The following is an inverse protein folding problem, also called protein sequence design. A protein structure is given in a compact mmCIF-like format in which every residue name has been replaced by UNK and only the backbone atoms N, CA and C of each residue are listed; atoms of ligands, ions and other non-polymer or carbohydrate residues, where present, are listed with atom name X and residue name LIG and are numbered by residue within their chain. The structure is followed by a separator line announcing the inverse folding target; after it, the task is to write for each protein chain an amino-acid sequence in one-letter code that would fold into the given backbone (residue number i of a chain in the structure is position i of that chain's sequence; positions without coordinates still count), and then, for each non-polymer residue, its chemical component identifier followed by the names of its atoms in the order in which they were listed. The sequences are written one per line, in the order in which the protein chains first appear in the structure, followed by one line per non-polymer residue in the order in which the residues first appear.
data_IF_788103457117
#
_entry.id   IF_788103457117
#
_cell.length_a   1.000
_cell.length_b   1.000
_cell.length_c   1.000
_cell.angle_alpha   90.00
_cell.angle_beta   90.00
_cell.angle_gamma   90.00
#
_symmetry.space_group_name_H-M   'P 1'
#
loop_
_entity.id
_entity.type
_entity.pdbx_description
1 polymer ?
#
# COMPACT_ATOMS: atom_id res chain seq x y z
N UNK A 1 -75.94 62.03 23.15
CA UNK A 1 -75.74 62.70 22.05
C UNK A 1 -75.84 64.29 23.65
N UNK A 2 -74.97 64.19 23.83
CA UNK A 2 -75.03 65.55 25.30
C UNK A 2 -73.82 67.32 24.69
N UNK A 3 -75.06 68.15 24.56
CA UNK A 3 -74.25 69.53 23.87
C UNK A 3 -72.97 69.88 24.16
N UNK A 4 -73.36 69.68 25.68
CA UNK A 4 -71.48 70.10 26.42
C UNK A 4 -70.75 69.10 26.83
N UNK A 5 -70.66 67.62 26.24
CA UNK A 5 -69.65 66.11 25.86
C UNK A 5 -68.02 66.72 25.45
N UNK A 6 -67.23 66.77 26.08
CA UNK A 6 -65.78 67.00 25.18
C UNK A 6 -65.45 65.48 25.65
N UNK A 7 -64.14 65.60 24.71
CA UNK A 7 -63.21 64.21 24.24
C UNK A 7 -63.07 63.57 25.91
N UNK A 8 -62.21 64.44 26.85
CA UNK A 8 -62.19 63.99 28.31
C UNK A 8 -63.32 63.76 29.05
N UNK A 9 -65.16 64.17 29.05
CA UNK A 9 -65.69 63.34 29.45
C UNK A 9 -66.37 62.46 28.97
N UNK A 10 -65.77 62.26 27.52
CA UNK A 10 -66.14 60.33 26.71
C UNK A 10 -65.32 59.76 27.67
N UNK A 11 -63.97 59.65 27.73
CA UNK A 11 -62.41 59.33 28.14
C UNK A 11 -63.17 58.70 29.37
N UNK A 12 -63.42 60.04 30.50
CA UNK A 12 -63.52 60.01 31.90
C UNK A 12 -64.99 58.81 32.46
N UNK A 13 -66.15 58.62 31.10
CA UNK A 13 -67.11 57.67 30.90
C UNK A 13 -66.28 56.49 30.69
N UNK A 14 -65.89 55.89 29.91
CA UNK A 14 -64.84 55.29 29.45
C UNK A 14 -63.82 54.50 30.32
N UNK A 15 -63.83 55.05 31.43
CA UNK A 15 -62.32 54.76 32.23
C UNK A 15 -63.62 54.26 33.84
N UNK A 16 -64.98 54.89 33.83
CA UNK A 16 -65.67 54.16 34.88
C UNK A 16 -66.19 52.99 34.43
N UNK A 17 -66.71 53.23 32.85
CA UNK A 17 -67.30 51.84 32.68
C UNK A 17 -67.16 50.53 32.41
N UNK A 18 -65.75 50.62 31.88
CA UNK A 18 -64.66 49.53 31.39
C UNK A 18 -63.63 49.05 32.16
N UNK A 19 -63.48 49.76 34.31
CA UNK A 19 -62.19 50.04 34.48
C UNK A 19 -62.15 48.28 34.89
N UNK A 20 -62.94 47.41 34.92
CA UNK A 20 -62.48 46.35 35.14
C UNK A 20 -62.37 44.75 34.03
N UNK A 21 -62.68 45.39 32.49
CA UNK A 21 -62.50 44.76 31.59
C UNK A 21 -60.69 44.60 31.15
N UNK A 22 -60.58 42.84 31.32
CA UNK A 22 -59.21 42.64 30.92
C UNK A 22 -58.54 43.18 29.43
N UNK A 23 -59.67 43.40 28.53
CA UNK A 23 -59.10 44.34 27.45
C UNK A 23 -59.22 45.94 27.43
N UNK A 24 -59.01 46.00 28.84
CA UNK A 24 -59.06 47.86 28.27
C UNK A 24 -58.67 48.61 29.41
N UNK A 25 -57.19 49.61 29.16
CA UNK A 25 -55.98 50.01 30.13
C UNK A 25 -55.80 51.34 30.21
N UNK A 26 -56.35 51.68 31.38
CA UNK A 26 -55.74 53.23 31.07
C UNK A 26 -54.41 53.97 30.96
N UNK A 27 -54.56 54.48 30.04
CA UNK A 27 -52.87 55.14 30.49
C UNK A 27 -52.54 55.72 31.60
N UNK A 28 -50.75 55.32 32.08
CA UNK A 28 -50.49 56.28 33.26
C UNK A 28 -50.20 57.88 33.19
N UNK A 29 -49.69 58.08 31.78
CA UNK A 29 -49.50 59.43 31.27
C UNK A 29 -50.51 60.24 30.79
N UNK A 30 -51.15 59.85 29.80
CA UNK A 30 -52.30 60.44 29.20
C UNK A 30 -53.76 60.35 29.86
N UNK A 31 -54.12 61.99 29.77
CA UNK A 31 -55.28 62.40 31.11
C UNK A 31 -56.40 61.60 30.09
N UNK A 32 -56.49 61.92 28.63
CA UNK A 32 -57.84 61.12 27.91
C UNK A 32 -57.80 60.60 26.86
N UNK A 33 -56.70 59.98 26.99
CA UNK A 33 -56.31 58.58 25.98
C UNK A 33 -56.84 57.41 26.63
N UNK A 34 -57.28 56.61 25.71
CA UNK A 34 -57.26 55.01 26.14
C UNK A 34 -57.10 53.87 25.61
N UNK A 35 -56.39 52.66 25.96
CA UNK A 35 -55.89 51.98 25.40
C UNK A 35 -56.79 50.40 25.29
N UNK A 36 -56.74 49.89 23.69
CA UNK A 36 -57.72 48.61 23.70
C UNK A 36 -56.13 47.26 23.57
N UNK A 37 -56.57 46.41 24.12
CA UNK A 37 -55.77 44.89 23.84
C UNK A 37 -56.61 44.33 22.74
N UNK A 38 -55.91 44.65 21.58
CA UNK A 38 -56.81 43.61 20.22
C UNK A 38 -55.67 42.43 20.16
N UNK A 39 -56.39 40.99 19.47
CA UNK A 39 -55.48 40.26 19.22
C UNK A 39 -54.29 40.28 18.85
N UNK A 40 -53.85 42.05 18.15
CA UNK A 40 -52.50 41.94 17.64
C UNK A 40 -51.13 42.55 18.51
N UNK A 41 -52.21 42.98 19.50
CA UNK A 41 -51.27 43.75 20.71
C UNK A 41 -52.04 45.05 21.34
N UNK A 42 -51.11 45.73 22.05
CA UNK A 42 -51.99 46.96 22.72
C UNK A 42 -51.97 48.07 21.82
N UNK A 43 -52.83 48.64 21.53
CA UNK A 43 -53.19 50.17 20.84
C UNK A 43 -53.54 51.38 21.87
N UNK A 44 -52.80 52.30 21.85
CA UNK A 44 -53.58 53.70 22.02
C UNK A 44 -54.26 54.31 21.59
N UNK A 45 -55.46 55.14 21.42
CA UNK A 45 -56.49 55.76 20.61
C UNK A 45 -56.23 57.00 21.52
N UNK A 46 -56.25 58.21 20.60
CA UNK A 46 -56.68 59.46 21.30
C UNK A 46 -57.58 59.96 20.59
N UNK A 47 -58.75 60.84 22.28
CA UNK A 47 -60.03 60.81 22.24
C UNK A 47 -60.66 62.49 21.25
N UNK A 48 -59.00 63.06 21.30
CA UNK A 48 -59.36 64.37 21.06
C UNK A 48 -60.61 64.95 20.20
N UNK A 49 -60.56 63.83 19.04
CA UNK A 49 -61.59 64.06 17.99
C UNK A 49 -62.61 63.24 17.83
N UNK A 50 -62.92 62.17 18.83
CA UNK A 50 -63.45 61.32 18.48
C UNK A 50 -65.23 61.82 18.38
N UNK A 51 -65.44 62.31 19.51
CA UNK A 51 -67.08 62.74 19.27
C UNK A 51 -67.47 63.31 17.93
N UNK A 52 -66.51 64.71 17.45
CA UNK A 52 -66.77 65.13 16.21
C UNK A 52 -66.70 64.43 14.94
N UNK A 53 -65.57 63.31 15.09
CA UNK A 53 -66.09 62.71 13.92
C UNK A 53 -66.81 61.74 13.40
N UNK A 54 -67.35 61.47 14.76
CA UNK A 54 -68.43 60.50 15.15
C UNK A 54 -69.70 60.99 14.60
N UNK A 55 -69.86 62.31 14.93
CA UNK A 55 -71.53 63.00 14.98
C UNK A 55 -71.70 63.38 13.41
N UNK A 56 -70.75 63.08 12.06
CA UNK A 56 -70.97 63.39 11.26
C UNK A 56 -71.88 64.16 10.45
N UNK A 57 -71.95 65.48 11.12
CA UNK A 57 -73.17 66.81 11.44
C UNK A 57 -72.98 67.21 9.69
N UNK A 58 -73.91 66.68 9.18
CA UNK A 58 -74.63 67.61 7.84
C UNK A 58 -75.57 68.38 8.55
N UNK A 59 -75.31 69.38 7.55
CA UNK A 59 -76.06 70.55 7.67
C UNK A 59 -77.71 70.56 6.69
N UNK A 60 -78.57 69.79 6.72
CA UNK A 60 -79.68 70.10 6.03
C UNK A 60 -80.07 71.26 5.04
N UNK A 61 -79.89 71.70 5.57
CA UNK A 61 -79.89 73.46 4.13
C UNK A 61 -78.73 73.48 3.62
N UNK A 62 -77.58 73.14 3.57
CA UNK A 62 -76.71 72.40 2.47
C UNK A 62 -77.02 71.23 1.68
N UNK A 63 -77.59 70.27 2.27
CA UNK A 63 -78.10 68.91 1.57
C UNK A 63 -79.31 69.63 0.76
N UNK A 64 -79.91 70.65 1.21
CA UNK A 64 -81.23 70.87 0.37
C UNK A 64 -81.02 71.51 -1.01
N UNK A 65 -79.92 72.52 -0.27
CA UNK A 65 -79.70 73.30 -1.59
C UNK A 65 -78.54 72.36 -2.82
N UNK A 66 -78.24 71.79 -2.02
CA UNK A 66 -77.66 70.44 -3.41
C UNK A 66 -78.63 69.60 -4.08
N UNK A 67 -79.33 69.37 -3.25
CA UNK A 67 -80.82 68.53 -4.34
C UNK A 67 -81.27 69.47 -5.27
N UNK A 68 -81.60 70.89 -4.79
CA UNK A 68 -81.75 71.84 -6.17
C UNK A 68 -80.95 72.17 -6.74
N UNK A 69 -80.14 71.99 -6.85
CA UNK A 69 -78.76 71.93 -8.64
C UNK A 69 -79.77 72.02 -9.36
N UNK A 70 -79.39 72.45 -9.95
CA UNK A 70 -79.69 72.62 -11.58
C UNK A 70 -78.74 71.63 -12.16
N UNK A 71 -77.60 71.24 -12.15
CA UNK A 71 -77.11 69.96 -12.29
C UNK A 71 -77.27 69.12 -11.98
N UNK A 72 -77.85 68.12 -13.28
CA UNK A 72 -78.37 66.50 -13.15
C UNK A 72 -77.68 65.30 -11.97
N UNK A 73 -76.38 66.12 -12.41
CA UNK A 73 -74.72 65.15 -11.74
C UNK A 73 -75.43 65.11 -10.29
N UNK A 74 -75.45 66.79 -9.92
CA UNK A 74 -75.06 67.04 -8.36
C UNK A 74 -76.17 66.68 -7.38
N UNK A 75 -78.03 66.91 -8.22
CA UNK A 75 -78.97 66.49 -7.57
C UNK A 75 -78.95 65.26 -7.72
N UNK A 76 -78.33 64.21 -8.18
CA UNK A 76 -78.42 62.88 -8.40
C UNK A 76 -77.89 62.07 -7.62
N UNK A 77 -76.55 63.08 -6.91
CA UNK A 77 -75.86 62.47 -5.93
C UNK A 77 -76.57 63.11 -4.46
N UNK A 78 -77.47 63.65 -3.81
CA UNK A 78 -77.98 64.21 -3.18
C UNK A 78 -79.69 64.32 -2.82
N UNK A 79 -79.72 62.78 -3.11
CA UNK A 79 -81.48 62.61 -3.54
C UNK A 79 -82.26 63.03 -2.41
N UNK A 80 -83.36 63.54 -2.85
CA UNK A 80 -84.23 63.49 -1.42
C UNK A 80 -84.56 62.59 -0.71
N UNK A 81 -83.95 63.09 0.62
CA UNK A 81 -84.74 61.74 2.14
C UNK A 81 -86.49 61.83 1.88
N UNK A 82 -87.24 60.38 1.62
CA UNK A 82 -88.52 60.23 1.81
C UNK A 82 -89.11 60.52 3.26
N UNK A 83 -90.09 61.28 3.03
CA UNK A 83 -90.95 61.92 4.26
C UNK A 83 -90.95 61.21 5.50
N UNK A 84 -91.18 59.44 4.93
CA UNK A 84 -91.18 58.80 6.66
C UNK A 84 -90.04 58.27 7.30
N UNK A 85 -88.72 58.99 6.53
CA UNK A 85 -87.27 58.79 7.51
C UNK A 85 -87.45 59.95 7.91
N UNK A 86 -88.33 61.00 8.07
CA UNK A 86 -87.99 62.60 8.55
C UNK A 86 -88.34 62.79 10.07
N UNK A 87 -89.62 61.98 10.54
CA UNK A 87 -90.09 61.86 11.86
C UNK A 87 -89.26 61.07 12.74
N UNK A 88 -88.35 59.94 12.53
CA UNK A 88 -87.65 59.31 12.84
C UNK A 88 -85.88 59.57 12.88
N UNK A 89 -85.59 60.42 12.27
CA UNK A 89 -84.10 60.32 12.35
C UNK A 89 -83.63 60.24 13.71
N UNK A 90 -83.49 59.37 14.04
CA UNK A 90 -82.75 59.08 15.28
C UNK A 90 -81.28 59.52 14.62
N UNK A 91 -80.43 60.30 15.28
CA UNK A 91 -78.98 60.30 15.06
C UNK A 91 -78.49 59.52 14.53
N UNK A 92 -77.85 59.41 13.36
CA UNK A 92 -77.46 57.84 12.93
C UNK A 92 -75.59 58.00 12.79
N UNK A 93 -74.66 57.95 14.01
CA UNK A 93 -73.08 58.27 14.02
C UNK A 93 -72.88 57.36 13.04
N UNK A 94 -71.42 57.92 12.44
CA UNK A 94 -70.32 56.92 11.43
C UNK A 94 -70.19 55.57 12.29
N UNK A 95 -69.83 55.25 13.53
CA UNK A 95 -69.68 54.53 14.57
C UNK A 95 -71.20 53.45 14.09
N UNK A 96 -72.29 53.46 14.66
CA UNK A 96 -73.53 53.32 14.09
C UNK A 96 -74.02 52.17 12.88
N UNK A 97 -73.38 53.31 12.51
CA UNK A 97 -73.68 52.61 10.38
C UNK A 97 -72.79 52.36 10.23
N UNK A 98 -70.92 52.12 10.42
CA UNK A 98 -70.21 51.18 10.13
C UNK A 98 -69.88 49.86 10.53
N UNK A 99 -71.17 50.16 12.24
CA UNK A 99 -71.11 48.69 12.67
C UNK A 99 -72.32 47.87 11.63
N UNK A 100 -73.43 48.60 11.20
CA UNK A 100 -74.63 48.27 10.74
C UNK A 100 -73.96 46.91 9.39
N UNK A 101 -73.15 47.90 8.76
CA UNK A 101 -72.06 47.74 7.55
C UNK A 101 -71.10 46.56 7.93
N UNK A 102 -70.59 46.58 8.48
CA UNK A 102 -69.36 45.66 9.11
C UNK A 102 -70.16 44.13 9.22
N UNK A 103 -71.84 44.63 10.52
CA UNK A 103 -72.53 43.09 10.65
C UNK A 103 -73.04 42.85 9.51
N UNK A 104 -73.60 43.41 8.31
CA UNK A 104 -74.18 42.69 7.11
C UNK A 104 -72.89 41.94 6.57
N UNK A 105 -71.62 42.21 6.33
CA UNK A 105 -70.24 42.14 5.67
C UNK A 105 -70.21 40.89 5.77
N UNK A 106 -70.22 40.65 7.15
CA UNK A 106 -70.10 39.01 8.08
C UNK A 106 -70.74 38.51 7.97
N UNK A 107 -72.36 38.75 7.70
CA UNK A 107 -73.47 37.80 7.24
C UNK A 107 -73.32 36.80 6.18
N UNK A 108 -73.15 37.83 5.10
CA UNK A 108 -72.50 37.35 3.85
C UNK A 108 -71.17 36.57 3.57
N UNK A 109 -70.18 37.04 4.37
CA UNK A 109 -69.36 36.22 4.32
C UNK A 109 -69.41 34.96 5.05
N UNK A 110 -70.14 34.66 5.78
CA UNK A 110 -70.57 33.61 7.17
C UNK A 110 -71.09 32.44 6.10
N UNK A 111 -71.93 32.90 4.96
CA UNK A 111 -73.01 32.05 4.49
C UNK A 111 -72.18 31.13 2.74
N UNK A 112 -70.57 31.74 2.54
CA UNK A 112 -69.43 31.01 2.03
C UNK A 112 -68.41 30.18 2.97
N UNK A 113 -67.69 29.90 1.82
CA UNK A 113 -66.81 29.19 2.50
C UNK A 113 -65.36 30.00 2.44
N UNK A 114 -64.48 30.41 3.25
CA UNK A 114 -63.81 31.88 3.52
C UNK A 114 -62.16 31.02 3.06
N UNK A 115 -61.72 31.70 1.68
CA UNK A 115 -59.90 31.35 1.58
C UNK A 115 -58.79 32.55 1.60
N UNK A 116 -58.59 32.26 3.23
CA UNK A 116 -57.52 33.32 3.14
C UNK A 116 -56.77 33.45 2.55
N UNK A 117 -56.00 34.99 1.97
CA UNK A 117 -54.78 35.59 1.65
C UNK A 117 -54.36 36.22 2.43
N UNK A 118 -52.88 36.51 3.01
CA UNK A 118 -52.66 37.04 3.83
C UNK A 118 -50.99 37.89 2.89
N UNK A 119 -51.48 38.96 2.84
CA UNK A 119 -50.12 39.77 2.25
C UNK A 119 -49.34 40.47 3.07
N UNK A 120 -47.60 40.27 2.95
CA UNK A 120 -46.78 40.97 3.92
C UNK A 120 -45.88 41.71 2.62
N UNK A 121 -45.63 42.75 2.78
CA UNK A 121 -44.90 43.92 2.67
C UNK A 121 -43.10 43.75 3.54
N UNK A 122 -42.46 42.85 2.17
CA UNK A 122 -40.98 42.34 3.15
C UNK A 122 -39.89 43.26 3.50
N UNK A 123 -40.10 44.79 2.76
CA UNK A 123 -39.48 45.85 3.27
C UNK A 123 -40.15 47.59 2.94
N UNK A 124 -39.58 48.44 3.74
CA UNK A 124 -40.56 49.86 3.83
C UNK A 124 -39.79 50.79 2.76
N UNK A 125 -38.37 50.17 2.09
CA UNK A 125 -37.73 51.12 0.77
C UNK A 125 -38.45 50.10 -0.86
N UNK A 126 -39.52 49.37 -1.02
CA UNK A 126 -40.06 48.86 -2.12
C UNK A 126 -38.79 48.41 -2.79
N UNK A 127 -37.68 48.06 -2.53
CA UNK A 127 -36.82 47.06 -3.23
C UNK A 127 -36.77 45.85 -2.83
N UNK A 128 -36.47 45.18 -4.09
CA UNK A 128 -36.48 43.65 -4.13
C UNK A 128 -34.83 43.07 -3.44
N UNK A 129 -35.24 41.94 -2.91
CA UNK A 129 -33.96 41.27 -2.19
C UNK A 129 -33.83 41.80 -0.83
N UNK A 130 -34.54 42.49 -0.55
CA UNK A 130 -34.32 43.25 1.14
C UNK A 130 -35.60 43.23 1.83
N UNK A 131 -35.09 41.85 2.83
CA UNK A 131 -36.27 41.61 4.52
C UNK A 131 -35.55 42.33 5.83
N UNK A 132 -36.92 43.00 5.80
CA UNK A 132 -36.83 43.25 7.28
C UNK A 132 -37.62 42.67 8.05
N UNK A 133 -36.59 41.26 9.09
CA UNK A 133 -37.27 40.97 10.15
C UNK A 133 -38.35 41.42 10.76
N UNK A 134 -37.81 42.87 11.54
CA UNK A 134 -38.79 43.19 12.23
C UNK A 134 -40.13 43.56 11.56
N UNK A 135 -40.19 44.66 10.42
CA UNK A 135 -41.13 45.09 10.09
C UNK A 135 -42.29 43.56 9.60
N UNK A 136 -41.41 42.52 9.30
CA UNK A 136 -42.64 41.53 8.93
C UNK A 136 -42.75 40.44 9.93
N UNK A 137 -42.07 40.79 11.00
CA UNK A 137 -42.23 39.71 12.30
C UNK A 137 -43.66 40.58 13.37
N UNK A 138 -43.62 41.93 13.04
CA UNK A 138 -44.57 42.67 13.60
C UNK A 138 -45.87 42.74 12.25
N UNK A 139 -45.84 42.30 11.42
CA UNK A 139 -46.74 42.18 10.06
C UNK A 139 -47.69 40.95 11.19
N UNK A 140 -46.79 40.11 10.86
CA UNK A 140 -47.08 38.17 11.06
C UNK A 140 -47.96 38.33 12.18
N UNK A 141 -47.52 38.93 13.04
CA UNK A 141 -48.33 39.03 14.52
C UNK A 141 -49.38 39.85 14.72
N UNK A 142 -49.87 40.85 13.63
CA UNK A 142 -50.52 41.77 13.48
C UNK A 142 -52.05 40.89 12.31
N UNK A 143 -51.24 40.20 11.61
CA UNK A 143 -52.03 39.47 10.49
C UNK A 143 -52.60 38.30 11.37
N UNK A 144 -52.59 37.88 12.06
CA UNK A 144 -53.01 36.30 13.37
C UNK A 144 -52.59 35.41 12.88
N UNK A 145 -51.26 35.27 11.47
CA UNK A 145 -50.55 34.03 11.20
C UNK A 145 -49.75 33.58 12.32
N UNK A 146 -49.24 33.98 13.34
CA UNK A 146 -48.99 33.41 14.32
C UNK A 146 -49.48 32.76 15.19
N UNK A 147 -50.87 33.64 15.37
CA UNK A 147 -51.77 33.01 16.23
C UNK A 147 -52.23 31.60 15.83
N UNK A 148 -53.02 31.71 14.34
CA UNK A 148 -53.14 30.74 13.78
C UNK A 148 -51.85 29.21 13.27
N UNK A 149 -50.60 29.09 13.32
CA UNK A 149 -49.80 29.02 13.41
C UNK A 149 -49.74 28.07 14.97
N UNK A 150 -49.68 29.15 16.39
CA UNK A 150 -49.98 28.36 17.45
C UNK A 150 -51.20 27.44 17.44
N UNK A 151 -51.91 27.85 17.37
CA UNK A 151 -53.24 27.18 17.21
C UNK A 151 -52.89 25.30 16.61
N UNK A 152 -52.57 25.67 15.42
CA UNK A 152 -52.22 24.51 14.55
C UNK A 152 -50.93 23.33 15.46
N UNK A 153 -49.76 24.00 15.92
CA UNK A 153 -49.08 23.73 16.66
C UNK A 153 -49.77 23.11 17.83
N UNK A 154 -50.74 23.66 18.64
CA UNK A 154 -51.48 22.81 19.67
C UNK A 154 -52.05 21.76 19.22
N UNK A 155 -52.55 21.51 17.65
CA UNK A 155 -53.30 20.26 17.64
C UNK A 155 -52.47 19.54 16.50
N UNK A 156 -52.39 18.91 15.78
CA UNK A 156 -51.40 17.90 14.88
C UNK A 156 -50.53 18.72 14.00
N UNK A 157 -49.61 19.67 14.29
CA UNK A 157 -48.81 20.26 12.46
C UNK A 157 -48.20 19.55 12.06
N UNK A 158 -47.96 18.40 11.92
CA UNK A 158 -46.95 17.58 11.30
C UNK A 158 -48.41 16.31 10.31
N UNK A 159 -48.32 16.36 9.19
CA UNK A 159 -49.19 14.86 9.47
C UNK A 159 -48.60 14.74 7.20
N UNK A 160 -48.94 13.36 7.56
CA UNK A 160 -48.27 12.71 6.37
C UNK A 160 -49.38 11.14 5.82
N UNK A 161 -49.13 11.20 4.76
CA UNK A 161 -50.09 9.87 4.11
C UNK A 161 -49.26 8.59 4.33
N UNK A 162 -50.09 7.44 4.81
CA UNK A 162 -49.23 5.94 5.11
C UNK A 162 -48.25 6.12 4.50
N UNK A 163 -48.24 5.98 3.26
CA UNK A 163 -46.84 5.43 2.05
C UNK A 163 -46.06 6.34 2.34
N UNK A 164 -46.11 7.96 2.78
CA UNK A 164 -45.06 8.84 2.76
C UNK A 164 -44.28 8.94 4.32
N UNK A 165 -44.66 7.45 5.13
CA UNK A 165 -44.62 7.36 6.49
C UNK A 165 -43.67 6.32 6.38
N UNK A 166 -44.55 4.79 5.43
CA UNK A 166 -43.52 4.18 5.55
C UNK A 166 -42.54 4.19 5.66
N UNK A 167 -42.56 4.64 4.07
CA UNK A 167 -40.75 4.82 3.83
C UNK A 167 -39.98 5.59 3.96
N UNK A 168 -40.20 6.98 4.96
CA UNK A 168 -39.38 7.35 6.24
C UNK A 168 -39.33 6.95 7.00
N UNK A 169 -39.98 5.86 7.97
CA UNK A 169 -39.68 5.37 8.89
C UNK A 169 -39.78 4.29 9.11
N UNK A 170 -40.18 3.49 8.14
CA UNK A 170 -40.17 1.83 8.26
C UNK A 170 -38.85 1.08 8.35
N UNK A 171 -37.65 1.51 8.09
CA UNK A 171 -36.47 0.98 8.15
C UNK A 171 -35.75 1.24 10.19
N UNK A 172 -37.18 1.82 10.71
CA UNK A 172 -37.06 1.55 12.58
C UNK A 172 -37.36 0.21 12.82
N UNK A 173 -38.55 -0.43 12.16
CA UNK A 173 -39.15 -1.18 12.50
C UNK A 173 -38.86 -2.41 10.80
N UNK A 174 -38.07 -2.97 10.52
CA UNK A 174 -38.17 -3.33 9.40
C UNK A 174 -38.85 -5.07 8.99
N UNK A 175 -39.01 -5.63 10.33
CA UNK A 175 -39.74 -6.48 10.50
C UNK A 175 -41.63 -6.42 10.17
N UNK A 176 -42.12 -5.56 10.72
CA UNK A 176 -43.65 -4.59 10.26
C UNK A 176 -43.58 -4.71 8.80
N UNK A 177 -42.67 -4.27 8.33
CA UNK A 177 -42.87 -3.84 6.59
C UNK A 177 -42.53 -5.40 5.94
N UNK A 178 -42.22 -6.62 6.41
CA UNK A 178 -42.50 -7.51 5.88
C UNK A 178 -43.28 -8.14 6.11
N UNK A 179 -44.10 -8.01 6.76
CA UNK A 179 -45.52 -8.75 6.85
C UNK A 179 -46.47 -7.89 5.65
N UNK A 180 -47.54 -8.48 5.37
CA UNK A 180 -48.61 -7.90 3.91
C UNK A 180 -49.24 -7.27 5.15
N UNK A 181 -49.45 -6.32 5.96
CA UNK A 181 -50.25 -5.67 6.66
C UNK A 181 -50.42 -4.66 6.05
N UNK A 182 -51.81 -4.44 6.26
CA UNK A 182 -52.93 -2.93 5.43
C UNK A 182 -52.06 -1.53 6.44
N UNK A 183 -51.39 -0.67 5.07
CA UNK A 183 -50.86 0.44 5.44
C UNK A 183 -50.66 1.54 7.14
N UNK A 184 -51.91 1.45 7.20
CA UNK A 184 -52.45 2.18 8.55
C UNK A 184 -52.02 1.12 9.56
N UNK A 185 -52.55 -0.42 9.82
CA UNK A 185 -51.89 -0.74 10.79
C UNK A 185 -50.44 -1.29 11.21
N UNK A 186 -49.60 -1.35 9.52
CA UNK A 186 -48.52 -1.25 9.88
C UNK A 186 -47.74 0.68 10.51
N UNK A 187 -48.43 1.38 9.95
CA UNK A 187 -48.43 2.50 10.66
C UNK A 187 -48.50 2.53 12.22
N UNK A 188 -49.31 2.07 12.96
CA UNK A 188 -49.76 1.87 14.43
C UNK A 188 -48.70 1.10 14.25
N UNK A 189 -48.52 -0.17 14.13
CA UNK A 189 -47.37 -1.03 14.95
C UNK A 189 -46.39 -0.62 14.76
N UNK A 190 -45.57 0.39 14.05
CA UNK A 190 -44.55 0.80 13.69
C UNK A 190 -44.54 1.72 15.43
N UNK A 191 -45.79 2.79 15.71
CA UNK A 191 -45.77 3.90 16.56
C UNK A 191 -45.95 3.12 17.59
N UNK A 192 -46.47 2.17 17.92
CA UNK A 192 -46.43 1.35 19.27
C UNK A 192 -44.64 0.28 19.57
N UNK A 193 -44.10 0.33 18.78
CA UNK A 193 -42.76 -0.56 18.86
C UNK A 193 -42.18 0.62 19.23
N UNK A 194 -41.93 1.85 19.03
CA UNK A 194 -41.44 2.81 18.80
C UNK A 194 -41.70 4.15 20.58
N UNK A 195 -42.77 3.28 20.84
CA UNK A 195 -42.89 4.04 22.22
C UNK A 195 -43.87 5.41 22.16
N UNK A 196 -43.90 5.86 20.61
CA UNK A 196 -44.67 7.18 20.75
C UNK A 196 -45.55 7.71 21.52
N UNK A 197 -45.86 8.38 22.44
CA UNK A 197 -47.39 8.72 22.86
C UNK A 197 -48.08 9.61 22.18
N UNK A 198 -49.35 10.20 21.91
CA UNK A 198 -49.86 11.53 21.45
C UNK A 198 -49.82 11.65 19.91
N UNK A 199 -49.49 10.30 19.20
CA UNK A 199 -50.11 10.94 17.52
C UNK A 199 -51.62 10.22 17.74
N UNK A 200 -52.32 10.65 16.21
CA UNK A 200 -54.05 10.12 15.64
C UNK A 200 -53.41 9.22 14.15
N UNK A 201 -54.66 8.59 13.97
CA UNK A 201 -54.36 7.70 13.15
C UNK A 201 -55.76 8.32 11.99
N UNK A 202 -55.69 9.40 11.10
CA UNK A 202 -56.77 9.29 10.47
C UNK A 202 -57.34 8.58 9.42
N UNK A 203 -58.12 9.01 8.49
CA UNK A 203 -58.78 8.17 7.29
C UNK A 203 -57.38 7.55 5.95
N UNK A 204 -56.89 8.91 6.45
CA UNK A 204 -55.68 8.97 4.68
C UNK A 204 -54.57 8.86 5.38
N UNK A 205 -53.93 9.67 6.42
CA UNK A 205 -52.99 10.61 7.09
C UNK A 205 -52.53 10.16 8.46
N UNK A 206 -51.44 10.18 8.99
CA UNK A 206 -51.06 10.05 10.34
C UNK A 206 -50.50 11.86 11.10
N UNK A 207 -51.54 11.97 12.14
CA UNK A 207 -51.04 12.88 12.62
C UNK A 207 -50.70 13.32 13.80
N UNK A 208 -48.94 13.94 14.07
CA UNK A 208 -48.01 14.02 14.75
C UNK A 208 -47.97 15.14 14.96
N UNK A 209 -48.02 15.47 16.79
CA UNK A 209 -47.34 16.40 17.14
C UNK A 209 -46.16 17.40 17.05
N UNK A 210 -45.98 18.35 17.28
CA UNK A 210 -44.86 19.19 16.67
C UNK A 210 -43.89 18.09 18.05
N UNK A 211 -42.35 18.54 17.05
CA UNK A 211 -41.06 17.24 17.90
C UNK A 211 -41.72 16.05 16.82
N UNK A 212 -42.35 15.06 17.37
CA UNK A 212 -42.55 13.94 17.09
C UNK A 212 -41.34 13.20 15.58
N UNK A 213 -42.06 14.13 14.67
CA UNK A 213 -41.02 13.31 13.52
C UNK A 213 -39.71 14.18 13.30
N UNK A 214 -39.40 15.11 14.73
CA UNK A 214 -37.66 15.18 14.73
C UNK A 214 -36.96 14.06 15.41
N UNK A 215 -38.31 13.63 16.35
CA UNK A 215 -37.73 12.13 17.27
C UNK A 215 -37.65 10.96 16.36
N UNK A 216 -38.41 10.94 15.62
CA UNK A 216 -38.34 9.58 14.63
C UNK A 216 -37.60 9.56 13.77
N UNK A 217 -37.02 10.91 13.22
CA UNK A 217 -35.93 11.09 12.46
C UNK A 217 -33.99 11.00 12.97
N UNK A 218 -34.31 11.59 14.34
CA UNK A 218 -33.35 11.31 15.19
C UNK A 218 -33.02 9.71 15.50
N UNK A 219 -33.92 8.81 15.57
CA UNK A 219 -33.69 7.18 15.58
C UNK A 219 -33.31 6.54 14.93
N UNK A 220 -33.90 7.10 13.59
CA UNK A 220 -33.89 6.59 12.07
C UNK A 220 -32.20 6.84 12.02
N UNK A 221 -31.56 8.19 11.81
CA UNK A 221 -30.54 8.57 12.11
C UNK A 221 -29.84 7.38 12.32
N UNK A 222 -29.61 7.47 14.32
CA UNK A 222 -29.06 6.79 14.90
C UNK A 222 -29.14 4.91 14.34
N UNK A 223 -29.88 4.45 13.92
CA UNK A 223 -29.50 3.04 13.47
C UNK A 223 -29.15 3.15 11.94
N UNK A 224 -29.32 4.03 11.00
CA UNK A 224 -28.63 4.48 10.07
C UNK A 224 -26.76 4.12 10.20
N UNK A 225 -26.36 5.36 10.73
CA UNK A 225 -25.14 5.51 11.66
C UNK A 225 -24.56 4.16 12.00
N UNK A 226 -25.53 3.79 12.67
CA UNK A 226 -25.00 1.99 13.29
C UNK A 226 -24.43 1.18 12.14
N UNK A 227 -25.23 0.94 11.18
CA UNK A 227 -25.34 -0.20 9.98
C UNK A 227 -24.03 0.51 9.35
N UNK A 228 -24.03 1.54 9.27
CA UNK A 228 -22.74 2.31 7.95
C UNK A 228 -21.73 2.02 8.95
N UNK A 229 -21.35 2.01 10.50
CA UNK A 229 -20.24 1.72 10.84
C UNK A 229 -20.18 0.53 11.08
N UNK A 230 -20.63 -0.36 10.83
CA UNK A 230 -20.38 -2.15 10.88
C UNK A 230 -19.85 -2.74 9.58
N UNK A 231 -20.49 -1.92 8.20
CA UNK A 231 -20.36 -1.86 7.18
C UNK A 231 -18.51 -1.01 6.90
N UNK A 232 -18.14 -0.41 7.68
CA UNK A 232 -16.98 0.58 7.41
C UNK A 232 -16.00 -0.49 8.06
N UNK A 233 -16.41 -0.78 9.39
CA UNK A 233 -15.62 -2.16 10.21
C UNK A 233 -15.29 -2.60 9.18
N UNK A 234 -16.30 -3.72 8.79
CA UNK A 234 -15.64 -4.78 7.52
C UNK A 234 -14.89 -4.71 6.71
N UNK A 235 -15.38 -3.50 5.69
CA UNK A 235 -14.78 -3.19 4.74
C UNK A 235 -13.11 -2.71 5.10
N UNK A 236 -12.78 -1.42 6.37
CA UNK A 236 -11.56 -1.48 6.70
C UNK A 236 -10.74 -2.50 7.00
N UNK A 237 -11.47 -3.76 7.37
CA UNK A 237 -10.50 -4.84 8.65
C UNK A 237 -10.35 -5.76 7.32
N UNK A 238 -11.50 -5.99 6.00
CA UNK A 238 -10.93 -6.62 4.64
C UNK A 238 -9.94 -6.02 3.70
N UNK A 239 -9.86 -4.63 3.63
CA UNK A 239 -8.64 -3.98 3.30
C UNK A 239 -7.26 -4.41 4.35
N UNK A 240 -7.51 -4.11 5.13
CA UNK A 240 -6.28 -4.30 6.08
C UNK A 240 -5.57 -5.60 6.00
N UNK A 241 -6.50 -6.26 6.25
CA UNK A 241 -6.18 -8.22 5.86
C UNK A 241 -5.22 -8.07 4.61
N UNK A 242 -5.93 -7.93 3.69
CA UNK A 242 -5.21 -8.06 2.18
C UNK A 242 -3.68 -7.54 2.46
N UNK A 243 -3.72 -6.47 2.66
CA UNK A 243 -2.41 -5.75 2.80
C UNK A 243 -1.80 -6.34 3.51
N UNK A 244 -2.26 -7.17 4.66
CA UNK A 244 -1.39 -7.30 5.88
C UNK A 244 -0.76 -9.26 4.82
N UNK A 245 -1.69 -10.01 4.02
CA UNK A 245 -1.43 -11.37 3.80
C UNK A 245 -0.50 -10.95 2.75
N UNK A 246 -0.52 -10.15 1.62
CA UNK A 246 -0.08 -9.60 1.26
C UNK A 246 1.95 -9.16 1.34
N UNK A 247 1.69 -8.47 2.34
CA UNK A 247 3.28 -8.10 3.15
C UNK A 247 3.96 -9.32 3.55
N UNK A 248 3.36 -10.11 3.85
CA UNK A 248 3.53 -11.46 4.93
C UNK A 248 4.49 -12.49 3.63
N UNK A 249 3.60 -12.45 2.93
CA UNK A 249 3.59 -13.11 1.53
C UNK A 249 5.52 -13.17 1.04
N UNK A 250 4.98 -11.45 0.84
CA UNK A 250 6.29 -10.87 0.19
C UNK A 250 7.56 -11.20 1.07
N UNK A 251 7.36 -11.11 2.35
CA UNK A 251 8.77 -11.33 3.67
C UNK A 251 8.96 -12.70 3.52
N UNK A 252 8.07 -13.91 3.64
CA UNK A 252 8.17 -14.78 3.51
C UNK A 252 9.17 -15.08 2.86
N UNK A 253 8.90 -14.47 1.26
CA UNK A 253 9.82 -14.96 0.10
C UNK A 253 10.89 -14.30 0.53
N UNK A 254 11.55 -13.11 0.50
CA UNK A 254 12.37 -12.72 0.80
C UNK A 254 13.41 -13.24 1.97
N UNK A 255 12.50 -13.85 3.07
CA UNK A 255 13.48 -14.47 4.36
C UNK A 255 13.55 -16.17 3.54
N UNK A 256 13.13 -16.22 2.45
CA UNK A 256 13.38 -17.93 2.06
C UNK A 256 14.67 -17.61 1.04
N UNK A 257 14.71 -16.58 0.30
CA UNK A 257 16.30 -16.42 -0.65
C UNK A 257 17.08 -16.11 0.55
N UNK A 258 17.11 -14.93 1.74
CA UNK A 258 17.97 -15.34 2.25
C UNK A 258 18.43 -16.30 2.85
N UNK A 259 18.08 -17.10 3.37
CA UNK A 259 18.15 -18.67 4.37
C UNK A 259 19.13 -19.63 2.95
N UNK A 260 18.10 -19.37 1.99
CA UNK A 260 18.89 -20.43 0.70
C UNK A 260 20.37 -19.63 0.50
N UNK A 261 20.35 -18.47 0.46
CA UNK A 261 21.73 -18.09 0.63
C UNK A 261 22.81 -18.57 1.11
N UNK A 262 22.45 -18.02 2.78
CA UNK A 262 22.96 -18.56 3.74
C UNK A 262 23.88 -19.92 3.53
N UNK A 263 22.38 -20.24 3.30
CA UNK A 263 23.40 -21.82 2.81
C UNK A 263 24.25 -22.48 1.88
N UNK A 264 24.18 -21.39 0.37
CA UNK A 264 25.24 -21.71 -0.19
C UNK A 264 26.53 -21.32 0.08
N UNK A 265 26.32 -19.82 0.87
CA UNK A 265 27.81 -19.86 1.59
C UNK A 265 28.45 -20.56 1.99
N UNK A 266 27.89 -20.89 3.23
CA UNK A 266 28.43 -22.19 3.79
C UNK A 266 28.94 -23.32 2.80
N UNK A 267 27.88 -24.06 2.01
CA UNK A 267 28.89 -24.78 1.37
C UNK A 267 30.00 -24.67 0.44
N UNK A 268 30.02 -23.03 -0.26
CA UNK A 268 31.02 -22.85 -0.73
C UNK A 268 32.69 -22.88 0.00
N UNK A 269 32.14 -22.25 1.40
CA UNK A 269 33.35 -22.73 2.46
C UNK A 269 33.41 -23.95 2.85
N UNK A 270 32.44 -24.74 2.85
CA UNK A 270 32.87 -26.11 2.91
C UNK A 270 33.53 -26.74 1.49
N UNK A 271 33.33 -26.03 0.12
CA UNK A 271 33.98 -26.53 -0.96
C UNK A 271 35.40 -26.32 -0.62
N UNK A 272 35.81 -25.15 -0.70
CA UNK A 272 36.80 -24.55 -0.27
C UNK A 272 37.53 -24.88 0.56
N UNK A 273 37.21 -25.53 1.91
CA UNK A 273 38.13 -26.25 2.69
C UNK A 273 38.38 -28.04 1.79
N UNK A 274 37.24 -27.98 1.73
CA UNK A 274 38.04 -29.73 0.87
C UNK A 274 38.74 -29.86 -0.15
N UNK A 275 38.89 -28.79 -0.86
CA UNK A 275 39.82 -28.68 -2.45
C UNK A 275 41.03 -28.25 -1.41
N UNK A 276 41.39 -27.66 -0.29
CA UNK A 276 42.75 -27.04 0.16
C UNK A 276 43.11 -28.12 0.91
N UNK A 277 42.56 -29.35 1.88
CA UNK A 277 42.81 -30.46 2.14
C UNK A 277 43.39 -31.31 1.15
N UNK A 278 42.50 -31.18 0.23
CA UNK A 278 43.69 -32.30 -1.07
C UNK A 278 44.61 -31.67 -1.42
N UNK A 279 44.67 -30.44 -1.89
CA UNK A 279 45.92 -30.19 -2.12
C UNK A 279 47.04 -30.03 -1.33
N UNK A 280 47.02 -29.25 -0.26
CA UNK A 280 47.79 -29.98 1.00
C UNK A 280 48.21 -31.25 0.82
N UNK A 281 47.27 -31.79 0.98
CA UNK A 281 47.65 -33.69 1.26
C UNK A 281 48.71 -33.71 -0.30
N UNK A 282 48.03 -33.95 -1.58
CA UNK A 282 48.87 -33.77 -2.65
C UNK A 282 50.79 -33.38 -2.78
N UNK A 283 50.37 -32.51 -2.38
CA UNK A 283 51.32 -31.50 -2.00
C UNK A 283 52.25 -32.22 -0.70
N UNK A 284 52.16 -32.58 0.57
CA UNK A 284 52.47 -33.39 1.39
C UNK A 284 52.58 -34.87 1.02
N UNK A 285 52.25 -35.29 0.19
CA UNK A 285 52.08 -36.71 -0.61
C UNK A 285 53.56 -36.05 -1.33
N UNK A 286 53.55 -35.37 -2.57
CA UNK A 286 54.66 -35.08 -3.36
C UNK A 286 56.11 -34.67 -2.47
N UNK A 287 56.16 -34.25 -1.58
CA UNK A 287 57.52 -33.93 -0.65
C UNK A 287 58.14 -35.33 -0.21
N UNK A 288 56.98 -35.86 0.51
CA UNK A 288 57.53 -37.29 1.15
C UNK A 288 58.12 -38.19 -0.02
N UNK A 289 57.46 -38.57 -0.75
CA UNK A 289 57.81 -39.17 -1.81
C UNK A 289 58.79 -38.82 -2.95
N UNK A 290 59.54 -37.11 -3.39
CA UNK A 290 60.48 -36.79 -3.28
C UNK A 290 61.65 -37.10 -2.54
N UNK A 291 61.53 -36.86 -1.37
CA UNK A 291 62.91 -37.49 0.00
C UNK A 291 62.74 -38.64 -0.22
N UNK A 292 61.98 -39.97 -0.54
CA UNK A 292 62.48 -41.35 -0.52
C UNK A 292 63.03 -41.74 -1.71
N UNK A 293 62.43 -40.90 -2.99
CA UNK A 293 63.16 -41.43 -3.68
C UNK A 293 64.53 -40.66 -4.20
N UNK A 294 64.81 -39.38 -3.55
CA UNK A 294 66.64 -38.98 -2.83
C UNK A 294 66.87 -40.27 -2.55
N UNK A 295 66.45 -40.72 -1.39
CA UNK A 295 67.12 -41.93 -0.48
C UNK A 295 67.51 -42.91 -1.10
N UNK A 296 66.52 -43.22 -2.15
CA UNK A 296 66.85 -44.46 -2.77
C UNK A 296 67.45 -44.48 -3.27
N UNK A 297 68.14 -43.47 -4.45
CA UNK A 297 68.92 -42.88 -5.15
C UNK A 297 69.80 -43.28 -4.36
N UNK A 298 70.45 -42.14 -3.46
CA UNK A 298 71.77 -42.81 -2.78
C UNK A 298 72.01 -44.01 -2.63
N UNK A 299 71.01 -44.62 -1.91
CA UNK A 299 71.26 -45.87 -1.66
C UNK A 299 71.27 -47.23 -2.82
N UNK A 300 70.79 -46.80 -3.95
CA UNK A 300 71.13 -47.05 -5.10
C UNK A 300 72.68 -47.19 -5.69
N UNK A 301 72.59 -45.72 -5.57
CA UNK A 301 74.23 -45.24 -6.11
C UNK A 301 75.33 -46.07 -4.72
N UNK A 302 75.25 -46.19 -3.63
CA UNK A 302 75.77 -47.23 -2.49
C UNK A 302 75.96 -48.35 -2.97
N UNK A 303 74.74 -48.55 -3.13
CA UNK A 303 74.83 -50.73 -3.55
C UNK A 303 75.52 -51.04 -4.41
N UNK A 304 75.75 -49.94 -5.83
CA UNK A 304 76.25 -50.30 -7.12
C UNK A 304 77.90 -49.94 -6.41
N UNK A 305 78.22 -48.80 -5.88
CA UNK A 305 79.58 -48.76 -5.67
C UNK A 305 80.10 -49.78 -4.85
N UNK A 306 79.03 -50.54 -3.80
CA UNK A 306 79.69 -52.26 -3.23
C UNK A 306 79.95 -52.95 -3.66
N UNK A 307 79.05 -53.24 -4.91
CA UNK A 307 79.22 -54.30 -6.33
C UNK A 307 80.31 -54.14 -6.86
N UNK A 308 80.90 -53.18 -7.39
CA UNK A 308 82.13 -52.31 -8.57
C UNK A 308 83.18 -52.55 -7.23
N UNK A 309 83.26 -52.52 -5.83
CA UNK A 309 84.06 -52.67 -5.22
C UNK A 309 84.34 -53.92 -5.03
N UNK A 310 83.24 -55.06 -4.50
CA UNK A 310 83.31 -56.29 -4.68
C UNK A 310 83.74 -57.42 -6.17
N UNK A 311 83.58 -56.53 -6.70
CA UNK A 311 83.98 -57.22 -8.41
C UNK A 311 85.33 -57.03 -8.32
N UNK A 312 85.90 -55.76 -7.79
CA UNK A 312 87.35 -55.44 -7.90
C UNK A 312 88.08 -55.97 -7.03
N UNK A 313 87.75 -56.61 -6.10
CA UNK A 313 88.61 -57.12 -4.73
C UNK A 313 88.48 -58.90 -5.70
N UNK A 314 87.33 -59.23 -6.03
CA UNK A 314 87.80 -60.48 -6.73
C UNK A 314 88.25 -60.75 -7.76
N UNK A 315 88.26 -59.43 -8.72
CA UNK A 315 89.29 -59.60 -9.71
C UNK A 315 90.98 -59.70 -9.10
N UNK A 316 91.40 -59.26 -8.22
CA UNK A 316 93.01 -59.07 -7.47
C UNK A 316 93.21 -60.23 -6.98
N UNK A 317 92.23 -61.04 -6.40
CA UNK A 317 92.25 -62.39 -5.92
C UNK A 317 92.39 -63.57 -7.22
N UNK A 318 91.75 -63.00 -8.04
CA UNK A 318 92.00 -63.94 -9.51
C UNK A 318 93.27 -63.93 -9.87
N UNK A 319 93.99 -62.45 -10.17
CA UNK A 319 94.89 -62.37 -10.88
C UNK A 319 96.23 -62.79 -9.84
N UNK A 320 95.88 -62.70 -8.51
CA UNK A 320 97.13 -63.39 -7.42
C UNK A 320 96.78 -64.72 -7.88
N UNK A 321 95.90 -65.52 -7.87
CA UNK A 321 95.21 -66.74 -8.31
C UNK A 321 95.99 -67.39 -10.01
N UNK A 322 96.27 -66.56 -10.87
CA UNK A 322 96.92 -66.47 -11.65
C UNK A 322 98.64 -66.67 -11.84
N UNK A 323 98.83 -65.74 -11.08
CA UNK A 323 100.65 -66.05 -10.52
C UNK A 323 100.82 -66.48 -9.80
N UNK A 324 99.96 -67.36 -8.71
CA UNK A 324 100.45 -68.74 -8.69
C UNK A 324 100.23 -69.71 -9.43
N UNK A 325 99.80 -69.98 -10.30
CA UNK A 325 99.47 -71.11 -10.94
C UNK A 325 100.64 -71.10 -12.04
N UNK A 326 101.04 -69.40 -12.86
CA UNK A 326 102.41 -70.03 -13.31
C UNK A 326 103.62 -70.02 -12.92
N UNK A 327 103.67 -69.46 -11.12
CA UNK A 327 104.87 -69.73 -10.63
C UNK A 327 104.63 -71.49 -10.58
N UNK A 328 103.43 -72.24 -10.31
CA UNK A 328 103.65 -73.92 -10.45
C UNK A 328 103.96 -74.74 -11.54
N UNK A 329 103.56 -73.92 -12.76
CA UNK A 329 104.06 -74.55 -14.17
C UNK A 329 105.22 -74.15 -14.00
N UNK A 330 106.05 -73.20 -13.70
CA UNK A 330 107.72 -72.87 -13.59
C UNK A 330 108.51 -74.22 -12.65
N UNK A 331 107.89 -74.47 -11.79
CA UNK A 331 107.86 -75.25 -10.56
C UNK A 331 108.30 -77.03 -10.95
N UNK A 332 106.85 -77.07 -12.39
CA UNK A 332 106.97 -78.20 -12.48
C UNK A 332 108.33 -78.64 -13.91
N UNK A 333 108.54 -77.89 -14.86
CA UNK A 333 109.27 -77.80 -15.57
C UNK A 333 110.30 -78.05 -14.92
N UNK A 334 110.67 -77.18 -14.09
CA UNK A 334 112.31 -77.30 -13.44
C UNK A 334 112.30 -78.61 -12.44
N UNK A 335 111.23 -79.23 -11.55
CA UNK A 335 111.45 -80.50 -11.60
C UNK A 335 111.14 -81.34 -12.85
N UNK A 336 111.13 -81.39 -13.65
CA UNK A 336 111.23 -82.54 -14.74
C UNK A 336 112.35 -82.37 -15.17
N UNK A 337 112.88 -80.93 -15.89
CA UNK A 337 114.24 -81.44 -16.01
C UNK A 337 115.27 -82.13 -14.83
N UNK A 338 115.10 -81.73 -13.62
CA UNK A 338 115.99 -82.54 -12.76
C UNK A 338 115.77 -83.88 -12.92
N UNK A 339 114.57 -84.10 -12.81
CA UNK A 339 114.60 -86.01 -13.21
C UNK A 339 114.65 -86.36 -14.57
N UNK A 340 114.61 -85.62 -15.71
CA UNK A 340 115.39 -86.09 -17.12
C UNK A 340 116.80 -86.11 -16.68
N UNK A 341 117.17 -85.05 -16.15
CA UNK A 341 118.95 -85.25 -15.85
C UNK A 341 119.60 -86.76 -15.04
N UNK A 342 119.01 -87.08 -14.08
CA UNK A 342 119.05 -87.51 -13.09
C UNK A 342 119.13 -89.24 -13.87
N UNK A 343 117.83 -88.85 -15.02
CA UNK A 343 117.61 -90.36 -15.94
C UNK A 343 118.73 -90.83 -16.46
N UNK A 344 118.98 -89.38 -17.23
CA UNK A 344 120.41 -89.38 -18.35
C UNK A 344 121.73 -90.04 -17.67
N UNK A 345 122.57 -89.49 -16.18
CA UNK A 345 123.08 -90.19 -15.43
C UNK A 345 123.03 -91.74 -15.59
N UNK A 346 121.75 -91.84 -14.88
CA UNK A 346 121.69 -93.26 -14.64
C UNK A 346 121.78 -94.45 -15.89
N UNK A 347 121.16 -93.87 -17.11
CA UNK A 347 121.69 -94.53 -18.43
C UNK A 347 123.22 -94.50 -19.15
N UNK A 348 123.83 -93.59 -18.22
CA UNK A 348 125.23 -93.83 -18.48
C UNK A 348 125.91 -94.41 -17.60
N UNK A 349 125.46 -94.70 -16.55
CA UNK A 349 125.50 -95.62 -15.22
C UNK A 349 125.47 -97.10 -16.06
N UNK A 350 124.98 -97.32 -16.35
CA UNK A 350 124.20 -98.66 -16.87
C UNK A 350 125.00 -99.19 -18.48
N UNK A 351 125.03 -98.20 -19.33
CA UNK A 351 125.66 -98.71 -20.19
C UNK A 351 127.27 -99.09 -20.06
N UNK A 352 127.75 -98.52 -18.93
CA UNK A 352 129.31 -98.70 -18.15
C UNK A 352 129.49 -100.46 -17.90
N UNK A 353 128.14 -100.66 -17.39
CA UNK A 353 128.22 -101.67 -16.41
C UNK A 353 128.08 -102.99 -17.52
N UNK A 354 127.33 -102.84 -18.80
CA UNK A 354 126.93 -103.92 -19.77
C UNK A 354 128.21 -104.09 -20.54
N UNK A 355 129.63 -103.44 -20.51
CA UNK A 355 130.75 -103.06 -21.19
C UNK A 355 131.77 -103.77 -20.84
N UNK A 356 131.64 -104.28 -19.14
CA UNK A 356 132.64 -104.57 -18.25
C UNK A 356 132.60 -106.44 -18.02
N UNK A 357 131.61 -106.72 -18.23
CA UNK A 357 130.79 -108.04 -18.45
C UNK A 357 130.81 -109.09 -20.01
N UNK A 358 131.29 -108.98 -20.64
CA UNK A 358 131.43 -109.02 -22.38
C UNK A 358 132.84 -109.08 -22.63
N UNK A 359 133.93 -109.14 -21.83
CA UNK A 359 135.21 -109.09 -22.34
C UNK A 359 135.79 -109.98 -21.88
N UNK A 360 135.81 -111.00 -21.43
CA UNK A 360 136.50 -112.51 -21.03
C UNK A 360 136.26 -113.98 -21.95
N UNK A 361 135.00 -113.32 -22.49
CA UNK A 361 134.96 -114.58 -23.69
C UNK A 361 135.34 -113.83 -24.98
N UNK A 362 136.67 -114.06 -25.30
CA UNK A 362 136.84 -114.33 -26.58
C UNK A 362 136.66 -113.60 -27.98
N UNK A 363 137.32 -112.86 -28.59
CA UNK A 363 137.78 -113.56 -30.04
C UNK A 363 136.59 -113.97 -31.05
N UNK A 364 136.22 -112.84 -31.85
CA UNK A 364 136.52 -112.98 -33.37
C UNK A 364 135.46 -111.77 -34.11
N UNK A 365 136.42 -111.42 -35.08
CA UNK A 365 135.97 -110.44 -36.40
C UNK A 365 135.36 -108.76 -36.56
N UNK A 366 135.89 -108.56 -36.69
CA UNK A 366 135.73 -107.10 -37.68
C UNK A 366 135.04 -107.26 -39.04
N UNK A 367 134.17 -106.46 -39.06
CA UNK A 367 134.07 -105.83 -40.14
C UNK A 367 133.58 -104.31 -40.54
N UNK A 368 134.17 -103.79 -41.26
CA UNK A 368 133.57 -102.70 -42.27
C UNK A 368 132.69 -101.16 -41.36
N UNK A 369 132.71 -100.36 -41.33
CA UNK A 369 133.35 -98.99 -42.88
C UNK A 369 131.97 -98.37 -43.41
N UNK A 370 132.23 -97.34 -43.23
CA UNK A 370 131.26 -95.92 -44.14
C UNK A 370 129.88 -96.05 -44.52
N UNK A 371 129.35 -95.08 -44.20
CA UNK A 371 129.15 -93.60 -44.76
C UNK A 371 128.19 -93.54 -45.84
N UNK A 372 127.42 -92.31 -45.35
CA UNK A 372 126.83 -91.64 -47.15
C UNK A 372 126.54 -91.11 -46.42
N UNK A 373 126.69 -89.75 -46.89
CA UNK A 373 126.18 -87.91 -46.91
C UNK A 373 124.53 -87.48 -47.56
N UNK A 374 123.48 -86.82 -46.94
CA UNK A 374 123.31 -85.58 -47.79
C UNK A 374 122.59 -84.56 -47.46
N UNK A 375 122.98 -83.33 -48.23
CA UNK A 375 122.38 -81.86 -48.12
C UNK A 375 120.69 -81.13 -48.06
N UNK A 376 120.45 -80.56 -47.60
CA UNK A 376 119.65 -79.32 -48.09
C UNK A 376 118.75 -80.00 -49.29
N UNK A 377 117.80 -79.02 -49.77
CA UNK A 377 117.25 -77.72 -49.55
C UNK A 377 115.65 -77.44 -49.67
N UNK A 378 115.69 -75.71 -49.37
CA UNK A 378 114.57 -74.69 -49.98
C UNK A 378 112.86 -75.30 -50.57
N UNK A 379 111.99 -73.89 -49.72
CA UNK A 379 111.92 -72.93 -50.33
C UNK A 379 110.69 -73.24 -51.40
N UNK A 380 108.95 -72.99 -51.44
CA UNK A 380 108.52 -72.19 -52.13
C UNK A 380 107.19 -71.47 -51.67
N UNK A 381 106.88 -70.41 -52.25
CA UNK A 381 106.01 -69.69 -52.55
C UNK A 381 104.39 -69.58 -52.68
N UNK A 382 103.04 -69.12 -52.69
CA UNK A 382 102.47 -68.49 -53.48
C UNK A 382 101.75 -67.75 -53.06
N UNK A 383 101.47 -67.06 -53.82
CA UNK A 383 100.56 -65.73 -54.20
C UNK A 383 99.47 -65.87 -54.69
N UNK A 384 98.17 -65.18 -54.47
CA UNK A 384 97.22 -64.55 -55.67
C UNK A 384 96.44 -63.40 -54.97
N UNK A 385 96.80 -61.65 -55.35
CA UNK A 385 95.82 -61.05 -56.15
C UNK A 385 94.53 -60.34 -54.87
N UNK A 386 94.52 -59.47 -54.50
CA UNK A 386 93.22 -58.31 -54.29
C UNK A 386 92.91 -58.26 -55.98
N UNK A 387 91.86 -57.09 -56.04
CA UNK A 387 91.56 -55.75 -55.22
C UNK A 387 89.97 -55.28 -55.58
N UNK A 388 89.69 -54.46 -54.46
CA UNK A 388 88.59 -53.16 -54.34
C UNK A 388 87.72 -53.40 -54.77
N UNK A 389 86.37 -52.60 -53.95
CA UNK A 389 87.36 -50.94 -53.70
C UNK A 389 85.65 -50.95 -52.89
N UNK A 390 86.19 -49.83 -51.64
CA UNK A 390 85.16 -49.21 -50.11
C UNK A 390 84.33 -48.12 -50.76
N UNK A 391 84.05 -46.97 -49.86
CA UNK A 391 82.96 -46.73 -49.41
C UNK A 391 82.16 -45.63 -49.02
N UNK A 392 81.90 -45.01 -48.33
CA UNK A 392 81.71 -43.50 -47.79
C UNK A 392 80.12 -42.95 -48.09
N UNK A 393 79.60 -42.30 -47.26
CA UNK A 393 79.86 -41.29 -46.28
C UNK A 393 78.43 -40.85 -45.65
N UNK A 394 77.89 -40.94 -44.54
CA UNK A 394 78.32 -39.79 -43.36
C UNK A 394 77.73 -38.24 -43.93
N UNK A 395 77.25 -37.75 -42.95
CA UNK A 395 77.24 -36.77 -41.65
C UNK A 395 75.79 -36.10 -41.40
N UNK A 396 75.52 -35.97 -40.20
CA UNK A 396 74.71 -35.03 -38.94
C UNK A 396 74.62 -33.27 -39.54
N UNK A 397 73.35 -32.67 -39.09
CA UNK A 397 73.86 -31.77 -38.23
C UNK A 397 72.57 -30.68 -37.72
N UNK A 398 72.39 -30.57 -35.95
CA UNK A 398 72.56 -29.66 -35.44
C UNK A 398 70.43 -28.86 -35.44
N UNK A 399 70.47 -27.86 -34.60
CA UNK A 399 69.96 -27.87 -33.18
C UNK A 399 69.16 -26.65 -33.04
N UNK A 400 68.61 -26.05 -31.31
CA UNK A 400 68.75 -24.85 -30.75
C UNK A 400 67.10 -24.54 -30.72
N UNK A 401 66.41 -25.14 -29.58
CA UNK A 401 66.20 -23.98 -28.69
C UNK A 401 64.94 -22.58 -29.13
N UNK A 402 63.52 -22.57 -28.48
CA UNK A 402 63.47 -21.00 -27.65
C UNK A 402 62.04 -20.64 -27.80
N UNK A 403 61.31 -20.45 -26.82
CA UNK A 403 60.48 -19.51 -26.18
C UNK A 403 59.15 -18.73 -26.71
N UNK A 404 58.13 -18.96 -26.26
CA UNK A 404 56.66 -18.45 -26.38
C UNK A 404 56.30 -17.33 -27.45
N UNK A 405 54.86 -17.49 -27.06
CA UNK A 405 53.75 -16.00 -27.14
C UNK A 405 52.49 -16.30 -27.67
N UNK A 406 51.20 -16.30 -26.68
CA UNK A 406 50.13 -16.20 -26.71
C UNK A 406 49.49 -14.33 -27.52
N UNK A 407 48.89 -14.61 -28.45
CA UNK A 407 47.36 -14.20 -28.16
C UNK A 407 46.65 -14.29 -29.45
N UNK A 408 45.63 -14.55 -28.76
CA UNK A 408 43.81 -14.09 -29.40
C UNK A 408 43.70 -13.82 -30.94
N UNK A 409 42.63 -13.46 -31.52
CA UNK A 409 41.11 -14.04 -31.50
C UNK A 409 40.08 -14.21 -32.52
N UNK A 410 39.49 -15.30 -33.31
CA UNK A 410 38.31 -14.69 -33.58
C UNK A 410 37.45 -15.78 -34.23
N UNK A 411 36.32 -15.50 -34.18
CA UNK A 411 35.29 -15.96 -35.40
C UNK A 411 34.83 -18.03 -35.23
N UNK A 412 33.40 -18.36 -35.69
CA UNK A 412 32.32 -17.90 -36.00
C UNK A 412 31.32 -19.15 -35.80
N UNK A 413 30.11 -19.16 -35.68
CA UNK A 413 28.97 -20.04 -36.30
C UNK A 413 28.23 -20.88 -34.87
N UNK A 414 27.33 -19.64 -34.65
CA UNK A 414 26.01 -19.70 -35.05
C UNK A 414 25.42 -20.94 -34.77
N UNK A 415 23.81 -20.68 -34.42
CA UNK A 415 22.43 -21.12 -34.37
C UNK A 415 22.01 -22.18 -32.93
N UNK A 416 21.03 -21.39 -32.54
CA UNK A 416 19.76 -21.78 -31.79
C UNK A 416 18.59 -20.71 -31.66
N UNK A 417 17.84 -20.61 -32.48
CA UNK A 417 16.50 -19.94 -32.22
C UNK A 417 15.82 -19.91 -30.91
N UNK A 418 15.24 -18.96 -30.64
CA UNK A 418 13.60 -18.62 -30.37
C UNK A 418 13.20 -20.12 -29.87
N UNK A 419 12.34 -19.18 -28.24
CA UNK A 419 10.89 -19.04 -27.69
C UNK A 419 10.96 -18.13 -26.95
N UNK A 420 10.75 -17.03 -27.01
CA UNK A 420 10.25 -16.00 -26.03
C UNK A 420 8.64 -15.87 -26.25
N UNK A 421 8.15 -16.07 -25.01
CA UNK A 421 6.82 -16.09 -24.39
C UNK A 421 6.46 -14.48 -23.33
N UNK A 422 6.27 -13.74 -24.34
CA UNK A 422 5.34 -13.02 -23.99
C UNK A 422 4.88 -12.46 -22.40
N UNK A 423 5.68 -10.97 -22.25
CA UNK A 423 4.92 -10.17 -21.06
C UNK A 423 4.16 -9.10 -21.77
N UNK A 424 2.91 -9.08 -21.22
CA UNK A 424 2.38 -7.89 -21.39
C UNK A 424 2.23 -6.90 -20.57
N UNK A 425 1.99 -6.22 -21.28
CA UNK A 425 1.89 -4.75 -19.87
C UNK A 425 0.97 -3.62 -20.54
N UNK A 426 -0.29 -3.19 -19.54
CA UNK A 426 -1.49 -2.25 -19.92
C UNK A 426 -0.51 -1.05 -19.93
N UNK A 427 -0.85 -0.37 -20.97
CA UNK A 427 -1.09 1.34 -21.00
C UNK A 427 -1.91 1.86 -21.92
N UNK A 428 -3.12 2.40 -21.54
CA UNK A 428 -3.89 3.35 -21.86
C UNK A 428 -3.42 4.74 -21.47
N UNK A 429 -3.77 5.77 -22.50
CA UNK A 429 -3.34 6.98 -21.68
C UNK A 429 -4.45 7.62 -22.47
N UNK A 430 -5.25 8.38 -22.02
CA UNK A 430 -6.23 9.87 -22.26
C UNK A 430 -6.46 10.34 -21.21
N UNK A 431 -6.51 11.40 -20.93
CA UNK A 431 -6.97 12.20 -19.98
C UNK A 431 -5.84 12.75 -18.98
N UNK A 432 -5.18 13.45 -18.99
CA UNK A 432 -4.42 14.63 -18.07
C UNK A 432 -5.63 16.32 -17.88
N UNK A 433 -6.04 16.36 -17.72
CA UNK A 433 -6.27 17.71 -16.38
C UNK A 433 -7.04 18.09 -14.87
N UNK A 434 -6.59 18.52 -14.21
CA UNK A 434 -6.92 18.98 -12.87
C UNK A 434 -6.06 18.37 -12.28
N UNK A 435 -4.90 18.79 -12.02
CA UNK A 435 -4.38 18.93 -10.35
C UNK A 435 -4.27 20.56 -9.57
N UNK A 436 -5.61 20.79 -8.85
CA UNK A 436 -5.50 21.80 -8.20
C UNK A 436 -6.12 21.13 -6.63
N UNK A 437 -4.32 22.19 -6.03
CA UNK A 437 -4.37 22.34 -4.49
C UNK A 437 -4.84 21.30 -3.64
N UNK A 438 -3.94 20.59 -2.75
CA UNK A 438 -4.23 19.95 -1.61
C UNK A 438 -3.35 20.78 -0.54
N UNK A 439 -3.88 21.24 0.01
CA UNK A 439 -2.90 22.38 1.32
C UNK A 439 -3.10 21.24 1.94
N UNK A 440 -1.55 22.26 2.26
CA UNK A 440 -0.79 21.08 3.80
C UNK A 440 -1.52 21.00 5.18
N UNK A 441 -1.95 19.39 5.39
CA UNK A 441 -2.40 19.48 6.91
C UNK A 441 -2.05 20.90 8.45
N UNK A 442 -0.58 21.53 8.18
CA UNK A 442 0.20 22.30 9.01
C UNK A 442 -0.89 23.59 9.15
N UNK A 443 -1.34 24.38 7.78
CA UNK A 443 -2.04 25.60 8.16
C UNK A 443 -3.31 25.45 8.85
N UNK A 444 -4.33 24.14 8.65
CA UNK A 444 -4.95 23.92 10.22
C UNK A 444 -5.06 24.26 11.20
N UNK A 445 -3.89 23.52 11.86
CA UNK A 445 -2.91 23.24 13.24
C UNK A 445 -3.39 24.59 14.01
N UNK A 446 -2.24 25.49 13.08
CA UNK A 446 -2.44 26.89 13.31
C UNK A 446 -3.23 28.31 13.48
N UNK A 447 -4.62 27.83 12.37
CA UNK A 447 -5.62 28.05 12.52
C UNK A 447 -6.66 27.77 14.19
N UNK A 448 -6.47 26.47 14.19
CA UNK A 448 -6.89 26.16 15.34
C UNK A 448 -6.88 26.25 16.83
N UNK A 449 -5.24 26.85 16.68
CA UNK A 449 -4.77 27.01 18.23
C UNK A 449 -5.09 28.62 18.28
N UNK A 450 -4.95 29.97 16.94
CA UNK A 450 -5.24 30.93 16.98
C UNK A 450 -6.97 31.19 17.39
N UNK A 451 -7.72 30.45 16.90
CA UNK A 451 -8.96 30.65 17.32
C UNK A 451 -9.35 30.17 18.38
N UNK A 452 -8.66 29.09 19.15
CA UNK A 452 -9.15 28.76 20.44
C UNK A 452 -8.18 29.60 21.57
N UNK A 453 -7.17 30.56 21.12
CA UNK A 453 -7.11 31.88 22.07
C UNK A 453 -7.89 32.95 21.50
N UNK A 454 -8.30 33.43 21.03
CA UNK A 454 -9.52 34.28 20.56
C UNK A 454 -10.76 33.62 21.49
N UNK A 455 -11.02 32.51 21.97
CA UNK A 455 -12.30 32.25 22.46
C UNK A 455 -11.88 32.47 24.06
N UNK A 456 -10.61 32.15 24.58
CA UNK A 456 -10.01 32.14 25.45
C UNK A 456 -9.89 33.61 25.96
N UNK A 457 -9.74 34.70 25.28
CA UNK A 457 -9.75 35.85 25.72
C UNK A 457 -11.23 36.71 25.77
N UNK A 458 -12.55 36.43 24.56
CA UNK A 458 -13.22 36.37 25.27
C UNK A 458 -13.75 36.30 25.91
N UNK A 459 -13.66 35.03 26.65
CA UNK A 459 -14.10 34.72 27.96
C UNK A 459 -13.71 35.04 29.36
N UNK A 460 -12.58 36.13 28.94
CA UNK A 460 -11.98 36.71 29.81
C UNK A 460 -12.71 38.30 30.82
N UNK A 461 -13.41 38.81 29.09
CA UNK A 461 -13.27 40.17 29.20
C UNK A 461 -15.06 39.81 29.56
N UNK A 462 -15.87 38.93 29.68
CA UNK A 462 -17.30 38.72 30.47
C UNK A 462 -17.15 38.46 32.03
N UNK A 463 -16.47 38.48 32.28
CA UNK A 463 -16.29 38.69 34.17
C UNK A 463 -15.53 40.53 34.27
N UNK A 464 -16.47 41.01 34.48
CA UNK A 464 -16.08 42.11 35.35
C UNK A 464 -17.32 42.96 35.10
#
# INVERSE_FOLDING_TARGET
MFPKSTHETFATKLYQTFKDHKRFIKPKLARSDFTIVHYAGEVQYQSEHFLDKNKDYVVPEHQDMLSNSKCSFVSGLFAPLSEETAKSAKFSSIGSRFKLQLQHLMEALNLTEPHYIRCVKPNTLLKPGIFENMNVMHQLRSGGVLEAVRIKCAGFPTHRTFHEFLTRVGILAPEILHGNFEEKESCKKILEKIGLTGYQIGKTKIFLRAGHMAELDARRAYKLNNSATIIQKQTKCYFSRKTYISLRKSSIFVQSICRGELARIQYYHMRRNAAAIKIQAYTRRRLARNNYLKIRKCALVLKSGFQALAARRARDIWQRRKQTKASTRIQSYWRRHKALFNYQNLKKAALISESVNRSSDEHEQKVVEISVENECPSVEESSNLLPEASPSSFQDNESIETIRVFPNPLRDTENNEVIRDSSSPLRDAESNEAIGDLSSPLKDTENIEALSAEIKKLKGSNIR
#
